data_IF_785105299533
#
_entry.id   IF_785105299533
#
_cell.length_a   1.000
_cell.length_b   1.000
_cell.length_c   1.000
_cell.angle_alpha   90.00
_cell.angle_beta   90.00
_cell.angle_gamma   90.00
#
_symmetry.space_group_name_H-M   'P 1'
#
loop_
_entity.id
_entity.type
_entity.pdbx_description
1 polymer ?
#
# COMPACT_ATOMS: atom_id res chain seq x y z
N UNK A 1 -13.12 49.65 -16.54
CA UNK A 1 -14.01 49.50 -16.06
C UNK A 1 -14.11 48.33 -14.78
N UNK A 2 -13.75 48.88 -13.92
CA UNK A 2 -13.64 47.89 -12.49
C UNK A 2 -12.70 47.04 -12.63
N UNK A 3 -11.69 46.89 -11.66
CA UNK A 3 -10.62 46.70 -11.11
C UNK A 3 -11.05 46.05 -9.85
N UNK A 4 -11.66 44.89 -10.12
CA UNK A 4 -12.23 44.29 -8.29
C UNK A 4 -11.24 44.22 -7.27
N UNK A 5 -10.51 44.82 -6.95
CA UNK A 5 -9.63 45.03 -5.92
C UNK A 5 -10.72 44.62 -4.58
N UNK A 6 -10.47 43.25 -4.25
CA UNK A 6 -10.86 42.40 -3.07
C UNK A 6 -9.57 42.75 -1.90
N UNK A 7 -10.05 43.81 -1.35
CA UNK A 7 -9.31 44.27 -0.60
C UNK A 7 -9.55 43.28 0.31
N UNK A 8 -8.71 42.32 1.30
CA UNK A 8 -9.12 41.18 2.02
C UNK A 8 -8.43 42.33 3.73
N UNK A 9 -9.40 42.15 4.35
CA UNK A 9 -8.90 42.92 5.64
C UNK A 9 -7.45 42.35 6.49
N UNK A 10 -6.32 43.18 6.56
CA UNK A 10 -5.42 42.81 7.73
C UNK A 10 -6.10 41.85 8.83
N UNK A 11 -6.95 41.91 9.42
CA UNK A 11 -7.45 41.13 10.53
C UNK A 11 -7.39 39.51 10.21
N UNK A 12 -7.16 39.30 8.67
CA UNK A 12 -7.65 37.98 9.15
C UNK A 12 -6.23 37.28 8.01
N UNK A 13 -4.90 38.03 7.73
CA UNK A 13 -3.56 37.83 7.94
C UNK A 13 -3.04 37.21 8.68
N UNK A 14 -3.21 38.07 9.81
CA UNK A 14 -2.63 37.16 11.14
C UNK A 14 -2.93 35.81 11.39
N UNK A 15 -4.57 35.78 12.02
CA UNK A 15 -5.04 34.58 12.28
C UNK A 15 -4.46 33.23 11.53
N UNK A 16 -4.64 33.72 9.95
CA UNK A 16 -4.11 32.99 8.98
C UNK A 16 -2.54 32.32 9.21
N UNK A 17 -1.47 33.03 9.79
CA UNK A 17 -0.15 33.16 9.99
C UNK A 17 -0.11 32.19 11.34
N UNK A 18 -0.55 32.28 12.55
CA UNK A 18 -0.90 31.71 13.90
C UNK A 18 -1.38 30.20 13.21
N UNK A 19 -2.38 30.29 13.01
CA UNK A 19 -3.46 28.44 12.99
C UNK A 19 -2.28 27.79 12.01
N UNK A 20 -1.88 28.09 10.67
CA UNK A 20 -0.56 27.55 10.20
C UNK A 20 0.33 27.27 11.21
N UNK A 21 0.72 27.85 11.89
CA UNK A 21 2.01 27.52 13.26
C UNK A 21 1.31 26.25 13.80
N UNK A 22 0.12 26.46 14.76
CA UNK A 22 -0.39 25.26 15.65
C UNK A 22 -0.88 24.11 14.45
N UNK A 23 -1.42 24.11 13.68
CA UNK A 23 -1.71 23.07 12.70
C UNK A 23 -0.57 21.86 12.01
N UNK A 24 0.62 22.67 12.13
CA UNK A 24 2.06 22.43 11.90
C UNK A 24 2.64 21.76 13.15
N UNK A 25 2.42 22.14 14.15
CA UNK A 25 2.64 21.74 15.44
C UNK A 25 2.22 20.32 15.70
N UNK A 26 0.73 20.59 15.55
CA UNK A 26 -0.27 19.56 15.97
C UNK A 26 0.54 18.51 14.61
N UNK A 27 0.67 18.68 13.62
CA UNK A 27 0.98 17.57 12.53
C UNK A 27 2.27 17.06 13.19
N UNK A 28 3.53 17.88 13.67
CA UNK A 28 4.22 17.03 14.29
C UNK A 28 4.15 16.46 15.32
N UNK A 29 3.48 16.89 16.11
CA UNK A 29 3.00 16.32 17.39
C UNK A 29 2.10 14.51 17.10
N UNK A 30 1.96 14.58 16.25
CA UNK A 30 1.06 13.24 15.58
C UNK A 30 1.91 12.86 14.16
N UNK A 31 3.15 12.87 14.39
CA UNK A 31 4.28 12.81 13.25
C UNK A 31 4.06 11.06 12.94
N UNK A 32 4.20 10.26 14.07
CA UNK A 32 4.03 8.63 13.92
C UNK A 32 3.03 7.81 14.01
N UNK A 33 1.60 8.90 13.72
CA UNK A 33 0.30 8.45 13.54
C UNK A 33 -0.09 8.07 11.67
N UNK A 34 0.72 9.06 11.02
CA UNK A 34 0.70 8.87 9.67
C UNK A 34 1.76 8.16 9.05
N UNK A 35 1.57 7.56 7.97
CA UNK A 35 2.27 6.99 6.81
C UNK A 35 2.88 7.39 6.46
N UNK A 36 4.09 7.26 6.38
CA UNK A 36 5.95 7.70 5.68
C UNK A 36 5.74 7.35 4.36
N UNK A 37 5.54 6.10 4.14
CA UNK A 37 5.36 5.41 2.87
C UNK A 37 4.72 4.41 2.80
N UNK A 38 4.55 3.74 1.42
CA UNK A 38 3.43 2.45 1.00
C UNK A 38 3.76 1.82 1.92
N UNK A 39 4.84 1.48 2.82
CA UNK A 39 4.69 -0.10 3.34
C UNK A 39 5.38 -0.02 5.07
N UNK A 40 5.09 1.44 5.35
CA UNK A 40 4.84 1.98 6.57
C UNK A 40 3.63 1.36 7.19
N UNK A 41 3.43 -0.04 7.58
CA UNK A 41 2.76 -0.40 8.18
C UNK A 41 2.81 -0.77 9.54
N UNK A 42 2.27 -0.20 11.16
CA UNK A 42 2.80 -0.72 11.79
C UNK A 42 2.22 -2.45 12.04
N UNK A 43 2.99 -2.87 13.57
CA UNK A 43 2.61 -4.34 13.65
C UNK A 43 1.30 -4.21 14.22
N UNK A 44 0.14 -4.20 14.01
CA UNK A 44 -1.26 -4.30 15.12
C UNK A 44 -0.89 -5.85 15.72
N UNK A 45 -0.68 -5.10 17.32
CA UNK A 45 -0.51 -6.13 18.45
C UNK A 45 -2.08 -7.10 18.63
N UNK A 46 -2.35 -7.47 17.34
CA UNK A 46 -3.95 -8.46 17.61
C UNK A 46 -3.30 -10.10 17.46
N UNK A 47 -4.02 -10.96 18.37
CA UNK A 47 -3.84 -12.25 17.84
C UNK A 47 -4.36 -12.47 16.41
N UNK A 48 -3.01 -13.44 15.82
CA UNK A 48 -3.62 -13.92 14.65
C UNK A 48 -5.25 -14.58 14.03
N UNK A 49 -5.51 -13.85 13.51
CA UNK A 49 -6.78 -14.27 12.92
C UNK A 49 -6.62 -16.00 12.23
N UNK A 50 -7.57 -16.84 12.87
CA UNK A 50 -7.93 -18.15 12.42
C UNK A 50 -8.92 -18.01 10.92
N UNK A 51 -8.33 -18.36 10.10
CA UNK A 51 -9.55 -18.64 9.57
C UNK A 51 -10.11 -20.19 9.29
N UNK A 52 -11.64 -20.83 9.53
CA UNK A 52 -12.18 -21.65 9.25
C UNK A 52 -12.51 -22.34 7.96
N UNK A 53 -12.04 -23.01 7.20
CA UNK A 53 -12.57 -23.68 6.11
C UNK A 53 -13.74 -24.81 5.98
N UNK A 54 -14.30 -24.40 4.97
CA UNK A 54 -15.36 -25.58 4.88
C UNK A 54 -15.11 -27.03 4.10
N UNK A 55 -13.75 -27.02 3.73
CA UNK A 55 -12.75 -27.96 3.34
C UNK A 55 -11.72 -28.21 3.54
N UNK A 56 -10.87 -29.03 4.01
CA UNK A 56 -9.56 -29.13 3.70
C UNK A 56 -9.06 -29.81 3.22
N UNK A 57 -9.47 -29.73 1.55
CA UNK A 57 -8.66 -29.78 0.55
C UNK A 57 -8.26 -28.91 -0.16
N UNK A 58 -6.92 -28.99 -0.73
CA UNK A 58 -5.78 -27.85 -0.78
C UNK A 58 -5.93 -27.29 -2.40
N UNK A 59 -6.37 -25.91 -2.49
CA UNK A 59 -6.25 -24.85 -3.72
C UNK A 59 -5.14 -24.97 -4.08
N UNK A 60 -4.65 -25.53 -5.49
CA UNK A 60 -3.49 -25.21 -5.93
C UNK A 60 -3.65 -24.96 -7.12
N UNK A 61 -3.44 -23.67 -8.15
CA UNK A 61 -3.46 -22.70 -9.38
C UNK A 61 -2.38 -23.05 -9.67
N UNK A 62 -2.11 -23.07 -11.09
CA UNK A 62 -0.63 -22.89 -11.84
C UNK A 62 -0.70 -21.13 -12.41
N UNK A 63 0.63 -20.80 -11.84
CA UNK A 63 0.82 -19.26 -12.12
C UNK A 63 0.39 -18.99 -13.69
N UNK A 64 0.48 -17.98 -13.74
CA UNK A 64 0.15 -17.52 -15.60
C UNK A 64 1.37 -17.62 -15.75
N UNK A 65 1.57 -17.46 -17.45
CA UNK A 65 2.64 -17.16 -18.37
C UNK A 65 2.55 -15.30 -18.41
N UNK A 66 3.81 -14.90 -18.17
CA UNK A 66 4.56 -13.62 -18.01
C UNK A 66 5.77 -13.60 -18.63
N UNK A 67 5.39 -12.59 -19.54
CA UNK A 67 6.79 -12.34 -20.45
C UNK A 67 7.93 -12.02 -18.97
N UNK A 68 9.38 -12.01 -20.33
CA UNK A 68 10.45 -11.32 -18.94
C UNK A 68 10.11 -10.66 -18.17
N UNK A 69 9.73 -9.10 -18.79
CA UNK A 69 9.79 -8.18 -18.12
C UNK A 69 8.75 -7.92 -16.60
N UNK A 70 7.50 -8.39 -17.08
CA UNK A 70 6.39 -8.65 -15.66
C UNK A 70 7.21 -9.49 -15.07
N UNK A 71 7.78 -10.59 -15.01
CA UNK A 71 8.79 -10.92 -14.13
C UNK A 71 9.41 -10.97 -13.09
N UNK A 72 10.24 -10.21 -14.09
CA UNK A 72 11.27 -9.37 -12.99
C UNK A 72 10.81 -8.55 -12.46
N UNK A 73 9.79 -7.61 -12.96
CA UNK A 73 8.96 -6.65 -12.10
C UNK A 73 8.21 -7.27 -10.55
N UNK A 74 7.74 -8.95 -11.06
CA UNK A 74 7.15 -9.33 -10.11
C UNK A 74 8.08 -9.33 -8.96
N UNK A 75 9.06 -10.41 -9.02
CA UNK A 75 10.28 -10.41 -8.29
C UNK A 75 10.56 -9.10 -7.51
N UNK A 76 11.06 -8.04 -8.04
CA UNK A 76 11.25 -6.95 -7.19
C UNK A 76 9.91 -6.48 -6.23
N UNK A 77 9.04 -6.64 -6.62
CA UNK A 77 7.84 -6.15 -5.78
C UNK A 77 8.05 -7.05 -4.59
N UNK A 78 8.17 -8.16 -4.85
CA UNK A 78 7.95 -9.48 -3.89
C UNK A 78 9.42 -9.09 -2.71
N UNK A 79 10.65 -9.03 -3.71
CA UNK A 79 11.66 -8.57 -2.71
C UNK A 79 11.55 -7.49 -1.97
N UNK A 80 10.87 -6.25 -2.17
CA UNK A 80 10.40 -5.48 -1.31
C UNK A 80 9.38 -5.45 -0.13
N UNK A 81 8.48 -6.32 -0.51
CA UNK A 81 7.59 -7.01 0.33
C UNK A 81 7.97 -7.70 1.80
N UNK A 82 9.04 -8.21 1.18
CA UNK A 82 9.74 -9.04 1.96
C UNK A 82 10.70 -8.38 2.78
N UNK A 83 11.14 -7.34 2.39
CA UNK A 83 11.97 -6.60 2.69
C UNK A 83 11.50 -5.83 3.97
N UNK A 84 10.46 -5.61 3.50
CA UNK A 84 9.42 -4.50 4.58
C UNK A 84 8.75 -5.76 5.71
N UNK A 85 9.31 -6.74 5.71
CA UNK A 85 8.40 -7.74 6.45
C UNK A 85 6.24 -8.24 6.10
N UNK A 86 6.06 -7.79 5.40
CA UNK A 86 4.71 -7.70 5.33
C UNK A 86 4.01 -9.08 4.29
N UNK A 87 5.32 -10.03 3.75
CA UNK A 87 4.89 -11.55 3.29
C UNK A 87 6.53 -12.45 3.91
N UNK A 88 6.18 -13.00 3.66
CA UNK A 88 7.14 -14.60 4.19
C UNK A 88 7.28 -15.85 3.52
N UNK A 89 8.10 -16.10 2.83
CA UNK A 89 8.30 -17.77 2.61
C UNK A 89 7.17 -18.82 3.42
N UNK A 90 7.15 -19.71 2.20
CA UNK A 90 6.54 -20.69 2.98
C UNK A 90 6.23 -21.81 2.06
N UNK A 91 6.04 -22.92 2.56
CA UNK A 91 6.27 -24.48 2.17
C UNK A 91 4.06 -24.74 2.48
N UNK A 92 3.55 -23.83 0.85
CA UNK A 92 1.74 -24.15 1.53
C UNK A 92 1.46 -25.65 0.53
N UNK A 93 0.41 -25.93 0.94
CA UNK A 93 -0.23 -27.02 -0.44
C UNK A 93 -1.15 -26.10 -0.73
N UNK A 94 -1.34 -24.67 -0.52
CA UNK A 94 -2.10 -23.79 -1.53
C UNK A 94 -1.57 -23.28 -2.26
N UNK A 95 -1.80 -22.60 -3.34
CA UNK A 95 -1.33 -21.92 -4.65
C UNK A 95 -2.28 -21.30 -5.40
N UNK A 96 -1.81 -19.62 -5.25
CA UNK A 96 -3.20 -18.82 -6.07
C UNK A 96 -2.29 -18.08 -7.29
N UNK A 97 -2.50 -17.71 -8.60
CA UNK A 97 -1.56 -17.53 -9.44
C UNK A 97 -1.59 -15.34 -9.37
N UNK A 98 -0.08 -15.09 -9.74
CA UNK A 98 -0.07 -13.87 -9.71
C UNK A 98 -0.25 -12.88 -10.91
N UNK A 99 -0.63 -11.80 -10.76
CA UNK A 99 -1.47 -11.24 -12.15
C UNK A 99 -1.09 -9.66 -11.33
N UNK A 100 0.00 -8.91 -12.55
CA UNK A 100 0.21 -7.51 -12.55
C UNK A 100 -1.26 -6.46 -12.80
N UNK A 101 -1.35 -5.29 -11.88
CA UNK A 101 -2.54 -4.37 -12.80
C UNK A 101 -2.15 -3.25 -12.31
N UNK A 102 -1.86 -2.31 -13.39
CA UNK A 102 -1.54 -1.77 -13.72
C UNK A 102 -2.52 -0.45 -12.92
N UNK A 103 -2.40 0.63 -11.90
CA UNK A 103 -3.61 1.43 -11.50
C UNK A 103 -2.62 2.21 -12.01
N UNK A 104 -3.77 3.39 -12.33
CA UNK A 104 -3.18 4.82 -13.38
C UNK A 104 -3.00 5.67 -11.73
N UNK A 105 -2.33 6.41 -11.09
CA UNK A 105 -1.76 7.12 -10.61
C UNK A 105 -1.39 8.29 -10.76
N UNK A 106 -2.18 9.55 -10.69
CA UNK A 106 -2.04 10.91 -11.24
C UNK A 106 -0.27 10.82 -11.96
N UNK A 107 -0.31 10.65 -13.50
CA UNK A 107 0.90 10.63 -14.13
C UNK A 107 1.84 9.68 -14.19
N UNK A 108 1.64 8.62 -13.60
CA UNK A 108 2.76 7.56 -12.97
C UNK A 108 2.10 6.25 -13.68
N UNK A 109 2.40 5.28 -15.12
CA UNK A 109 1.93 3.78 -14.49
C UNK A 109 2.46 2.99 -13.38
N UNK A 110 3.12 3.65 -12.25
CA UNK A 110 3.88 3.00 -11.64
C UNK A 110 3.43 2.30 -10.40
N UNK A 111 1.84 2.63 -10.58
CA UNK A 111 1.18 1.76 -8.75
C UNK A 111 0.69 0.44 -9.63
N UNK A 112 1.39 -0.35 -9.31
CA UNK A 112 1.31 -2.02 -9.35
C UNK A 112 0.42 -2.48 -8.62
N UNK A 113 -0.82 -2.60 -9.09
CA UNK A 113 -1.47 -3.52 -7.73
C UNK A 113 -1.24 -5.01 -8.23
N UNK A 114 -1.15 -6.02 -7.10
CA UNK A 114 -1.54 -7.47 -7.21
C UNK A 114 -2.86 -7.96 -6.57
N UNK A 115 -3.68 -8.52 -8.45
CA UNK A 115 -4.76 -9.06 -7.49
C UNK A 115 -4.90 -10.56 -7.10
N UNK A 116 -4.20 -10.73 -5.53
CA UNK A 116 -4.20 -11.67 -4.79
C UNK A 116 -5.89 -11.80 -4.58
N UNK A 117 -6.02 -12.87 -5.41
CA UNK A 117 -7.63 -13.49 -5.04
C UNK A 117 -7.39 -14.11 -3.82
N UNK A 118 -8.37 -13.66 -3.05
CA UNK A 118 -8.20 -14.09 -1.21
C UNK A 118 -7.55 -15.50 -0.90
N UNK A 119 -6.71 -15.89 -0.36
CA UNK A 119 -6.00 -16.70 0.45
C UNK A 119 -4.61 -16.24 0.93
N UNK A 120 -4.72 -16.66 2.45
CA UNK A 120 -3.45 -16.56 3.20
C UNK A 120 -2.88 -17.64 2.67
N UNK A 121 -2.18 -17.40 1.64
CA UNK A 121 -1.43 -18.90 1.34
C UNK A 121 -0.11 -18.29 0.92
N UNK A 122 0.83 -18.59 2.10
CA UNK A 122 2.34 -19.13 1.58
C UNK A 122 2.40 -18.86 0.11
N UNK A 123 3.09 -17.50 -0.70
CA UNK A 123 3.62 -17.44 -1.68
C UNK A 123 4.53 -18.45 -2.16
N UNK A 124 4.36 -19.50 -2.62
CA UNK A 124 5.41 -20.55 -3.18
C UNK A 124 5.77 -19.85 -4.78
N UNK A 125 6.57 -18.80 -4.26
CA UNK A 125 7.05 -18.09 -6.34
C UNK A 125 8.34 -19.32 -6.43
N UNK A 126 7.76 -20.53 -6.92
CA UNK A 126 8.66 -20.95 -7.60
C UNK A 126 9.49 -20.58 -8.86
N UNK A 127 10.86 -19.90 -8.68
CA UNK A 127 11.32 -19.48 -9.70
C UNK A 127 11.44 -20.48 -10.65
#
# INVERSE_FOLDING_TARGET
TIEDQVNLPQSVTENKCELRKEVKDIIKNFDSVFSKDKYDVDALRVEPQRLMLTSDLPVSLRPYCTSPVEEQEIKSQVEKLLQAGLIKESNSPYSSPVTLVFKSDEGKKNSIMHRFQEIKCSMQIRL
#
